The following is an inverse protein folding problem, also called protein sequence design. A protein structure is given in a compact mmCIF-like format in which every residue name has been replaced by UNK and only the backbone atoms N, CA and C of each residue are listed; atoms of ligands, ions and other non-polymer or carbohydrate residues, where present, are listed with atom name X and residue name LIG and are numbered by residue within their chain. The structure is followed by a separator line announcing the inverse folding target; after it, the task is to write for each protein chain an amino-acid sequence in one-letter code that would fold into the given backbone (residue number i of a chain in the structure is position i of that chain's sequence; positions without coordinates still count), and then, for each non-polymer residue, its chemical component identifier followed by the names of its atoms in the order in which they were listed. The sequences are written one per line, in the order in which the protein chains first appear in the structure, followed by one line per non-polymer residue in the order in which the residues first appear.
data_IF_339416679053
#
_entry.id   IF_339416679053
#
_cell.length_a   1.000
_cell.length_b   1.000
_cell.length_c   1.000
_cell.angle_alpha   90.00
_cell.angle_beta   90.00
_cell.angle_gamma   90.00
#
_symmetry.space_group_name_H-M   'P 1'
#
loop_
_entity.id
_entity.type
_entity.pdbx_description
1 polymer ?
#
# COMPACT_ATOMS: atom_id res chain seq x y z
N UNK A 1 9.09 -4.79 -20.20
CA UNK A 1 7.84 -4.52 -20.69
C UNK A 1 6.71 -5.28 -18.85
N UNK A 2 6.32 -4.03 -18.20
CA UNK A 2 5.31 -4.26 -16.74
C UNK A 2 3.87 -4.55 -17.38
N UNK A 3 3.70 -6.00 -17.05
CA UNK A 3 2.04 -5.96 -17.61
C UNK A 3 1.55 -5.14 -17.31
N UNK A 4 0.75 -4.39 -17.77
CA UNK A 4 -0.65 -3.44 -17.39
C UNK A 4 -0.86 -3.77 -15.81
N UNK A 5 -1.46 -4.81 -16.10
CA UNK A 5 -2.17 -5.43 -15.08
C UNK A 5 -1.26 -5.16 -13.98
N UNK A 6 -0.22 -5.78 -13.28
CA UNK A 6 0.48 -6.10 -12.48
C UNK A 6 0.78 -4.59 -11.82
N UNK A 7 0.98 -3.57 -12.81
CA UNK A 7 1.37 -1.89 -12.34
C UNK A 7 0.36 -1.23 -11.71
N UNK A 8 -1.02 -1.79 -12.12
CA UNK A 8 -3.07 -1.32 -11.61
C UNK A 8 -2.53 -1.96 -10.43
N UNK A 9 -2.50 -3.62 -9.80
CA UNK A 9 -2.78 -3.91 -8.97
C UNK A 9 -1.37 -3.33 -7.37
N UNK A 10 -0.49 -3.31 -7.80
CA UNK A 10 0.73 -2.52 -7.17
C UNK A 10 0.44 -1.30 -6.74
N UNK A 11 -0.02 -0.62 -7.99
CA UNK A 11 -0.63 0.78 -7.64
C UNK A 11 -1.78 1.03 -6.63
N UNK A 12 -2.57 0.25 -6.86
CA UNK A 12 -3.81 -0.06 -5.96
C UNK A 12 -2.87 -0.47 -3.92
N UNK A 13 -2.53 -1.23 -4.17
CA UNK A 13 -2.37 -1.45 -2.93
C UNK A 13 -1.33 -0.40 -2.31
N UNK A 14 -0.28 -0.04 -2.83
CA UNK A 14 0.28 1.75 -2.15
C UNK A 14 -0.61 2.49 -1.88
N UNK A 15 -1.80 2.92 -2.68
CA UNK A 15 -2.76 3.62 -2.74
C UNK A 15 -3.16 3.18 -0.88
N UNK A 16 -3.95 1.71 -1.04
CA UNK A 16 -4.39 1.56 0.28
C UNK A 16 -4.03 1.43 1.35
N UNK A 17 -2.21 1.59 1.29
CA UNK A 17 -1.59 2.03 2.47
C UNK A 17 -0.98 2.70 2.67
N UNK A 18 -0.76 3.64 1.79
CA UNK A 18 -0.66 5.26 1.84
C UNK A 18 -2.05 6.14 2.34
N UNK A 19 -3.54 5.53 1.87
CA UNK A 19 -4.82 6.48 2.78
C UNK A 19 -4.99 5.80 4.35
N UNK A 20 -4.58 3.94 4.22
CA UNK A 20 -4.80 3.79 5.90
C UNK A 20 -3.49 4.57 6.92
N UNK A 21 -2.93 4.55 6.90
CA UNK A 21 -1.17 5.01 7.38
C UNK A 21 -1.85 6.36 7.64
N UNK A 22 -2.09 7.16 6.64
CA UNK A 22 -2.60 8.68 6.92
C UNK A 22 -3.64 8.36 7.58
N UNK A 23 -4.54 7.74 7.49
CA UNK A 23 -6.04 7.89 8.10
C UNK A 23 -5.24 7.03 9.45
N UNK A 24 -4.99 6.73 10.19
CA UNK A 24 -4.69 6.12 11.90
C UNK A 24 -3.25 6.89 12.07
N UNK A 25 -3.12 7.88 11.70
CA UNK A 25 -1.44 8.90 12.02
C UNK A 25 -0.43 8.18 12.45
N UNK A 26 -0.14 7.29 11.79
CA UNK A 26 0.56 6.12 11.53
C UNK A 26 0.36 4.89 12.39
N UNK A 27 1.01 4.06 11.29
CA UNK A 27 0.20 2.00 11.72
C UNK A 27 2.20 1.58 11.79
N UNK A 28 1.71 0.18 12.64
CA UNK A 28 3.15 -0.66 12.70
C UNK A 28 2.73 -1.34 11.70
N UNK A 29 4.30 -1.51 11.88
CA UNK A 29 4.95 -2.53 10.33
C UNK A 29 3.92 -3.72 10.03
N UNK A 30 3.39 -4.37 10.83
CA UNK A 30 2.75 -5.71 11.48
C UNK A 30 1.47 -5.23 11.04
N UNK A 31 0.34 -4.24 11.16
CA UNK A 31 -0.54 -3.95 10.87
C UNK A 31 -0.61 -3.62 9.57
N UNK A 32 0.32 -2.77 8.64
CA UNK A 32 0.74 -2.73 7.32
C UNK A 32 0.56 -4.11 6.31
N UNK A 33 1.27 -5.24 6.93
CA UNK A 33 1.24 -6.02 6.42
C UNK A 33 0.58 -6.73 6.68
N UNK A 34 -0.26 -6.72 7.69
CA UNK A 34 -1.96 -7.68 7.24
C UNK A 34 -3.32 -6.84 6.46
N UNK A 35 -3.01 -5.65 6.57
CA UNK A 35 -3.53 -4.66 5.17
C UNK A 35 -3.23 -5.31 4.08
N UNK A 36 -1.80 -5.66 3.49
CA UNK A 36 -1.58 -6.34 2.56
C UNK A 36 -1.92 -7.48 2.54
N UNK A 37 -2.04 -8.26 2.89
CA UNK A 37 -2.28 -9.81 3.31
C UNK A 37 -3.82 -9.44 2.89
N UNK A 38 -4.35 -9.14 3.94
CA UNK A 38 -6.09 -8.78 3.65
C UNK A 38 -6.58 -8.19 2.19
N UNK A 39 -5.74 -7.56 2.12
CA UNK A 39 -6.18 -6.78 0.45
C UNK A 39 -6.61 -7.65 -0.96
N UNK A 40 -6.18 -8.63 -0.81
CA UNK A 40 -6.30 -9.91 -2.06
C UNK A 40 -5.21 -9.99 -3.03
N UNK A 41 -5.09 -8.51 -3.28
CA UNK A 41 -4.23 -7.90 -4.36
C UNK A 41 -2.86 -8.92 -4.28
N UNK A 42 -2.80 -9.72 -3.57
CA UNK A 42 -1.56 -10.63 -3.53
C UNK A 42 -1.79 -11.73 -3.70
N UNK A 43 -1.12 -12.22 -5.10
CA UNK A 43 -0.36 -13.68 -5.24
C UNK A 43 -1.39 -15.05 -4.74
N UNK A 44 -1.80 -15.89 -5.12
CA UNK A 44 -2.30 -17.22 -5.00
C UNK A 44 -2.58 -17.69 -3.28
N UNK A 45 -3.52 -17.89 -3.23
CA UNK A 45 -3.63 -18.11 -1.70
C UNK A 45 -3.20 -19.96 -1.20
N UNK A 46 -2.41 -20.24 -2.10
CA UNK A 46 -2.17 -21.70 -1.17
C UNK A 46 -0.22 -21.80 -0.92
N UNK A 47 0.25 -20.32 -0.81
CA UNK A 47 1.32 -19.94 -0.54
C UNK A 47 1.54 -19.06 0.44
N UNK A 48 0.97 -19.29 2.29
CA UNK A 48 0.74 -18.34 2.94
C UNK A 48 2.95 -17.32 3.29
N UNK A 49 3.75 -18.30 3.09
CA UNK A 49 4.95 -17.60 3.40
C UNK A 49 5.70 -16.81 1.99
N UNK A 50 4.72 -16.90 1.23
CA UNK A 50 5.30 -16.07 -0.44
C UNK A 50 4.35 -14.82 -0.21
N UNK A 51 3.13 -14.66 0.60
CA UNK A 51 2.59 -13.43 0.83
C UNK A 51 3.02 -12.23 1.96
N UNK A 52 3.84 -12.87 3.04
CA UNK A 52 4.17 -12.04 3.91
C UNK A 52 5.65 -11.42 3.09
N UNK A 53 6.36 -12.78 2.95
CA UNK A 53 8.09 -12.09 1.81
C UNK A 53 7.45 -10.87 1.21
N UNK A 54 6.14 -10.82 0.24
CA UNK A 54 5.15 -9.70 -0.94
C UNK A 54 5.55 -8.63 -0.14
N UNK A 55 4.46 -8.82 1.07
CA UNK A 55 4.27 -7.23 1.81
C UNK A 55 5.49 -6.92 2.02
N UNK A 56 6.14 -7.43 2.96
CA UNK A 56 7.45 -7.31 3.36
C UNK A 56 8.17 -6.60 2.36
N UNK A 57 8.43 -7.04 1.61
CA UNK A 57 9.13 -6.52 0.11
C UNK A 57 8.74 -5.16 -0.48
N UNK A 58 6.72 -4.98 -0.85
CA UNK A 58 6.43 -3.54 -0.96
C UNK A 58 6.31 -2.78 -0.04
N UNK A 59 6.83 -3.04 1.03
CA UNK A 59 6.83 -1.72 2.32
C UNK A 59 8.27 -1.24 2.25
N UNK A 60 8.89 -2.00 1.53
CA UNK A 60 10.94 -1.91 2.03
C UNK A 60 10.54 -1.20 0.78
N UNK A 61 10.05 -1.48 -0.40
CA UNK A 61 9.84 -0.14 -1.76
C UNK A 61 9.49 0.74 -1.46
N UNK A 62 8.65 0.93 -0.73
CA UNK A 62 8.00 1.90 -0.60
C UNK A 62 8.83 3.27 0.26
N UNK A 63 9.34 2.42 1.63
CA UNK A 63 10.45 3.10 2.44
C UNK A 63 11.63 3.75 1.35
N UNK A 64 12.20 2.93 0.62
CA UNK A 64 13.40 3.17 -0.29
C UNK A 64 13.09 4.18 -0.94
N UNK A 65 11.81 4.02 -1.83
CA UNK A 65 11.45 5.49 -2.68
C UNK A 65 10.88 6.50 -1.86
N UNK A 66 11.41 6.75 -0.69
CA UNK A 66 10.96 7.89 0.49
C UNK A 66 9.25 7.99 0.12
N UNK A 67 8.55 7.00 0.15
CA UNK A 67 6.89 7.28 0.36
C UNK A 67 6.66 7.36 1.41
N UNK A 68 6.80 6.37 2.41
CA UNK A 68 7.21 5.82 3.78
C UNK A 68 8.17 6.11 4.10
N UNK A 69 7.92 7.03 5.55
CA UNK A 69 8.86 7.03 7.04
C UNK A 69 8.77 5.96 7.73
N UNK A 70 10.01 5.90 8.83
CA UNK A 70 9.96 4.61 10.11
C UNK A 70 10.24 5.88 11.13
N UNK A 71 9.01 6.33 11.97
CA UNK A 71 9.62 7.20 13.22
C UNK A 71 9.27 5.95 14.48
N UNK A 72 9.90 5.71 15.10
CA UNK A 72 10.06 4.91 16.49
C UNK A 72 9.57 3.63 15.89
N UNK A 73 8.72 2.75 16.41
CA UNK A 73 7.79 1.56 16.04
C UNK A 73 6.42 1.76 14.18
N UNK A 74 6.59 3.22 14.23
CA UNK A 74 5.15 3.02 13.11
C UNK A 74 5.72 3.99 11.76
N UNK A 75 5.08 3.63 10.88
CA UNK A 75 5.12 4.01 9.81
C UNK A 75 4.05 4.98 9.39
N UNK A 76 4.85 6.20 8.76
CA UNK A 76 4.36 7.65 8.27
C UNK A 76 4.41 7.72 6.92
N UNK A 77 3.36 8.02 6.27
CA UNK A 77 3.69 8.79 4.88
C UNK A 77 4.70 10.65 4.84
N UNK A 78 5.55 10.03 4.48
CA UNK A 78 6.10 11.09 3.91
C UNK A 78 5.08 11.85 2.58
N UNK A 79 5.65 13.77 2.48
CA UNK A 79 5.21 14.66 2.01
C UNK A 79 5.08 14.11 0.85
N UNK A 80 6.10 13.33 -0.04
CA UNK A 80 6.01 12.58 -1.72
C UNK A 80 4.74 11.77 -1.17
N UNK A 81 5.17 10.70 -0.23
CA UNK A 81 4.02 9.66 0.15
C UNK A 81 2.59 10.51 -0.05
N UNK A 82 2.42 11.41 0.35
CA UNK A 82 0.84 12.19 0.57
C UNK A 82 0.54 13.28 -0.85
N UNK A 83 2.06 13.24 -1.66
CA UNK A 83 0.97 13.61 -3.27
C UNK A 83 0.86 12.57 -3.76
N UNK A 84 1.22 11.50 -4.14
CA UNK A 84 1.42 10.30 -4.47
C UNK A 84 0.33 9.91 -4.20
N UNK A 85 -0.84 9.62 -3.14
CA UNK A 85 -1.64 9.25 -2.40
C UNK A 85 -2.71 10.39 -3.35
N UNK A 86 -2.41 11.37 -3.34
CA UNK A 86 -3.56 12.83 -3.37
C UNK A 86 -3.65 12.23 -5.21
N UNK A 87 -2.61 11.74 -5.71
CA UNK A 87 -2.81 11.81 -7.23
C UNK A 87 -3.52 10.31 -7.81
N UNK A 88 -2.87 9.72 -6.78
CA UNK A 88 -4.08 8.15 -6.91
C UNK A 88 -5.54 7.86 -6.69
N UNK A 89 -5.77 8.71 -5.44
CA UNK A 89 -7.05 9.10 -5.23
C UNK A 89 -8.05 9.88 -6.68
N UNK A 90 -7.13 11.01 -7.13
CA UNK A 90 -7.67 11.49 -8.46
C UNK A 90 -8.10 10.62 -9.67
N UNK A 91 -6.84 9.57 -9.25
CA UNK A 91 -6.82 8.81 -10.62
C UNK A 91 -7.97 7.49 -10.13
N UNK A 92 -8.35 7.10 -8.87
CA UNK A 92 -9.46 6.56 -8.63
C UNK A 92 -10.50 6.68 -8.65
N UNK A 93 -10.98 8.07 -8.59
CA UNK A 93 -12.14 8.64 -8.75
C UNK A 93 -12.90 9.24 -10.39
N UNK A 94 -11.83 9.41 -11.21
CA UNK A 94 -11.78 9.53 -12.80
C UNK A 94 -11.85 8.49 -13.18
N UNK A 95 -11.77 7.54 -12.93
CA UNK A 95 -12.17 5.77 -13.63
C UNK A 95 -13.52 5.01 -12.39
N UNK A 96 -14.08 6.21 -11.54
CA UNK A 96 -15.64 5.54 -11.38
C UNK A 96 -15.13 4.38 -9.78
N UNK A 97 -14.22 4.33 -9.75
CA UNK A 97 -13.75 3.14 -8.68
C UNK A 97 -14.03 3.46 -7.15
N UNK A 98 -14.69 2.75 -6.50
CA UNK A 98 -15.15 3.32 -4.85
C UNK A 98 -14.10 2.26 -4.41
N UNK A 99 -13.19 2.99 -3.91
CA UNK A 99 -12.21 1.81 -2.94
C UNK A 99 -12.52 2.56 -1.83
N UNK A 100 -13.58 1.19 -1.03
CA UNK A 100 -13.72 1.58 0.58
C UNK A 100 -13.10 0.77 1.37
N UNK A 101 -12.06 1.44 2.14
CA UNK A 101 -11.03 0.91 3.35
C UNK A 101 -12.25 0.43 4.62
N UNK A 102 -12.24 -0.88 4.38
CA UNK A 102 -13.07 -1.15 5.38
C UNK A 102 -12.49 -1.10 6.37
N UNK A 103 -13.12 -0.58 8.20
CA UNK A 103 -12.67 -0.57 9.40
C UNK A 103 -12.05 -1.95 9.80
#
# INVERSE_FOLDING_TARGET
MIERRKFLGTSVLRYLILKKVEKEGGMSLMDVGDLVVGSGLSVNPDEPVQVVAHATKIIRDMIDAKLLERKEDKLYPTEKGKKLREDLDKFVQAFGFRIEVVE
#
